data_IF_669414555830
#
_entry.id   IF_669414555830
#
_cell.length_a   1.000
_cell.length_b   1.000
_cell.length_c   1.000
_cell.angle_alpha   90.00
_cell.angle_beta   90.00
_cell.angle_gamma   90.00
#
_symmetry.space_group_name_H-M   'P 1'
#
loop_
_entity.id
_entity.type
_entity.pdbx_description
1 polymer ?
#
# COMPACT_ATOMS: atom_id res chain seq x y z
N UNK A 1 8.53 1.27 18.61
CA UNK A 1 8.45 1.02 17.37
C UNK A 1 9.27 -0.33 17.49
N UNK A 2 8.88 -1.69 17.42
CA UNK A 2 9.38 -2.78 17.71
C UNK A 2 10.33 -3.38 16.95
N UNK A 3 11.20 -4.09 17.30
CA UNK A 3 12.42 -4.63 16.34
C UNK A 3 11.75 -6.26 15.98
N UNK A 4 10.95 -5.88 15.76
CA UNK A 4 10.42 -6.98 15.06
C UNK A 4 10.15 -7.65 13.72
N UNK A 5 9.50 -8.48 12.96
CA UNK A 5 9.57 -8.55 11.60
C UNK A 5 8.23 -7.60 10.70
N UNK A 6 7.10 -7.13 11.33
CA UNK A 6 6.40 -6.57 11.06
C UNK A 6 5.13 -7.70 10.46
N UNK A 7 4.30 -6.79 9.70
CA UNK A 7 3.06 -7.70 8.97
C UNK A 7 3.56 -8.29 8.00
N UNK A 8 2.48 -9.17 7.16
CA UNK A 8 3.17 -9.85 6.39
C UNK A 8 2.89 -9.06 5.39
N UNK A 9 1.91 -7.89 5.28
CA UNK A 9 1.89 -6.99 4.57
C UNK A 9 3.04 -5.97 4.17
N UNK A 10 3.97 -6.36 5.13
CA UNK A 10 5.55 -5.37 4.88
C UNK A 10 6.26 -6.25 4.37
N UNK A 11 6.01 -7.57 3.92
CA UNK A 11 7.03 -8.58 3.19
C UNK A 11 7.07 -8.05 1.69
N UNK A 12 8.45 -7.56 1.10
CA UNK A 12 8.41 -6.78 -0.13
C UNK A 12 7.51 -5.17 -0.72
N UNK A 13 7.48 -4.63 0.99
CA UNK A 13 6.49 -3.37 0.56
C UNK A 13 7.80 -2.20 0.36
N UNK A 14 8.77 -2.44 0.50
CA UNK A 14 9.96 -1.45 -0.16
C UNK A 14 10.05 -1.12 -0.85
N UNK A 15 10.11 -2.38 -1.89
CA UNK A 15 10.51 -2.33 -3.01
C UNK A 15 9.05 -2.67 -3.97
N UNK A 16 7.76 -2.31 -3.22
CA UNK A 16 7.04 -1.93 -4.13
C UNK A 16 6.45 -0.55 -4.01
N UNK A 17 7.03 0.33 -3.22
CA UNK A 17 6.38 1.35 -2.94
C UNK A 17 7.32 1.98 -3.70
N UNK A 18 8.96 1.16 -3.91
CA UNK A 18 9.39 2.35 -4.68
C UNK A 18 8.82 2.24 -6.77
N UNK A 19 8.53 0.67 -6.69
CA UNK A 19 7.73 0.51 -7.90
C UNK A 19 6.58 1.24 -8.55
N UNK A 20 5.62 1.30 -7.64
CA UNK A 20 4.62 1.20 -7.59
C UNK A 20 3.51 2.64 -7.12
N UNK A 21 3.85 3.12 -5.76
CA UNK A 21 3.61 3.93 -5.04
C UNK A 21 3.54 5.73 -6.21
N UNK A 22 2.65 6.54 -5.96
CA UNK A 22 2.74 7.08 -6.14
C UNK A 22 2.73 7.91 -7.74
N UNK A 23 2.60 6.49 -8.79
CA UNK A 23 2.45 6.53 -10.19
C UNK A 23 0.82 6.73 -10.32
N UNK A 24 0.43 7.80 -11.12
CA UNK A 24 -0.74 7.71 -11.22
C UNK A 24 -1.05 8.54 -12.55
N UNK A 25 -1.58 7.87 -13.47
CA UNK A 25 -2.35 8.26 -14.65
C UNK A 25 -3.43 9.48 -14.77
N UNK A 26 -3.96 9.64 -13.61
CA UNK A 26 -5.34 10.43 -13.33
C UNK A 26 -5.07 12.12 -13.14
N UNK A 27 -6.04 12.81 -12.72
CA UNK A 27 -6.01 13.72 -12.27
C UNK A 27 -6.62 14.05 -10.76
N UNK A 28 -5.48 14.11 -10.15
CA UNK A 28 -5.76 13.90 -8.96
C UNK A 28 -5.69 15.45 -7.56
N UNK A 29 -6.60 15.89 -6.98
CA UNK A 29 -6.34 16.71 -5.78
C UNK A 29 -6.65 16.33 -4.52
N UNK A 30 -5.76 16.42 -3.70
CA UNK A 30 -6.19 16.58 -2.07
C UNK A 30 -5.76 17.39 -1.70
N UNK A 31 -6.80 17.50 -0.75
CA UNK A 31 -6.78 18.85 0.49
C UNK A 31 -6.76 18.39 2.03
N UNK A 32 -5.76 18.23 2.56
CA UNK A 32 -6.15 17.80 3.83
C UNK A 32 -6.17 19.15 5.49
N UNK A 33 -6.62 19.19 5.34
CA UNK A 33 -6.89 20.24 6.84
C UNK A 33 -7.03 20.24 7.62
N UNK A 34 -6.30 21.07 9.00
CA UNK A 34 -5.62 20.20 10.47
C UNK A 34 -7.13 21.14 11.30
N UNK A 35 -7.75 20.56 12.18
CA UNK A 35 -8.74 21.24 13.21
C UNK A 35 -7.57 21.30 14.33
N UNK A 36 -8.10 22.81 15.14
CA UNK A 36 -6.91 22.88 16.28
C UNK A 36 -7.43 22.00 17.48
N UNK A 37 -8.88 21.12 17.30
CA UNK A 37 -9.17 20.07 18.16
C UNK A 37 -8.79 18.62 17.66
N UNK A 38 -7.94 18.37 16.53
CA UNK A 38 -7.27 17.34 16.31
C UNK A 38 -7.85 16.67 15.07
N UNK A 39 -8.38 17.30 14.56
CA UNK A 39 -9.92 16.20 13.29
C UNK A 39 -8.71 16.81 12.43
N UNK A 40 -8.75 15.84 11.49
CA UNK A 40 -7.68 15.75 9.90
C UNK A 40 -8.91 15.43 8.89
N UNK A 41 -9.46 16.73 8.43
CA UNK A 41 -9.88 16.77 6.95
C UNK A 41 -9.50 16.32 5.54
N UNK A 42 -9.23 15.76 4.86
CA UNK A 42 -8.88 14.94 3.79
C UNK A 42 -9.92 14.86 2.41
N UNK A 43 -10.07 16.23 1.84
CA UNK A 43 -11.11 16.13 0.22
C UNK A 43 -10.27 15.53 -0.64
N UNK A 44 -10.27 14.50 -1.56
CA UNK A 44 -10.16 14.01 -2.55
C UNK A 44 -10.93 14.12 -3.59
N UNK A 45 -10.16 14.68 -4.95
CA UNK A 45 -11.18 14.52 -5.76
C UNK A 45 -10.37 13.95 -7.11
N UNK A 46 -10.62 12.79 -7.64
CA UNK A 46 -10.03 12.72 -8.94
C UNK A 46 -10.98 12.09 -9.86
N UNK A 47 -9.93 13.01 -11.26
CA UNK A 47 -10.87 12.84 -12.62
C UNK A 47 -10.25 11.72 -13.02
N UNK A 48 -10.84 10.85 -13.64
CA UNK A 48 -10.57 9.56 -14.37
C UNK A 48 -11.61 9.73 -15.40
N UNK A 49 -10.64 9.85 -16.82
CA UNK A 49 -11.44 10.23 -18.05
C UNK A 49 -12.27 11.20 -18.06
N UNK A 50 -13.43 10.84 -18.25
CA UNK A 50 -14.62 11.33 -18.24
C UNK A 50 -15.52 11.40 -16.24
N UNK A 51 -15.13 10.67 -15.36
CA UNK A 51 -15.65 10.16 -14.66
C UNK A 51 -14.96 10.96 -13.17
N UNK A 52 -16.29 11.83 -12.95
CA UNK A 52 -14.89 12.46 -11.42
C UNK A 52 -15.58 11.87 -10.45
N UNK A 53 -14.65 11.30 -9.42
CA UNK A 53 -14.93 11.09 -8.30
C UNK A 53 -14.49 11.78 -7.15
N UNK A 54 -14.82 11.78 -6.24
CA UNK A 54 -14.23 12.76 -5.28
C UNK A 54 -14.99 11.76 -3.74
N UNK A 55 -13.65 11.55 -2.64
CA UNK A 55 -14.01 11.74 -1.52
C UNK A 55 -13.61 12.62 -0.60
N UNK A 56 -14.35 12.00 0.74
CA UNK A 56 -14.13 13.38 2.06
C UNK A 56 -13.56 12.46 3.02
N UNK A 57 -12.65 12.39 3.49
CA UNK A 57 -11.82 11.12 4.58
C UNK A 57 -11.92 12.32 5.78
N UNK A 58 -12.45 11.85 7.10
CA UNK A 58 -12.55 12.67 8.49
C UNK A 58 -12.14 11.34 9.41
N UNK A 59 -10.35 12.38 9.81
CA UNK A 59 -9.67 11.37 10.80
C UNK A 59 -9.75 12.29 12.52
N UNK A 60 -10.50 11.71 13.45
CA UNK A 60 -10.51 11.54 14.67
C UNK A 60 -9.66 10.92 15.46
N UNK A 61 -8.43 11.95 15.75
CA UNK A 61 -7.26 11.14 16.61
C UNK A 61 -7.73 11.54 18.51
N UNK A 62 -8.41 10.56 19.14
CA UNK A 62 -8.54 10.95 20.52
C UNK A 62 -7.58 10.02 21.31
N UNK A 63 -6.54 10.10 22.16
CA UNK A 63 -5.87 9.47 22.95
C UNK A 63 -5.46 7.89 21.86
N UNK A 64 -5.31 6.50 22.18
CA UNK A 64 -5.46 5.58 21.52
C UNK A 64 -6.16 5.11 20.67
N UNK A 65 -7.60 5.91 20.41
CA UNK A 65 -8.55 5.74 19.30
C UNK A 65 -8.79 6.73 17.97
N UNK A 66 -8.30 6.16 16.84
CA UNK A 66 -8.62 6.74 15.48
C UNK A 66 -9.99 5.82 15.12
N UNK A 67 -10.53 6.84 14.78
CA UNK A 67 -12.03 6.77 13.92
C UNK A 67 -11.85 7.93 12.51
N UNK A 68 -12.02 7.00 11.78
CA UNK A 68 -11.91 7.21 10.00
C UNK A 68 -13.18 7.23 9.91
N UNK A 69 -13.58 8.57 9.01
CA UNK A 69 -15.04 8.14 8.52
C UNK A 69 -14.35 8.77 7.14
N UNK A 70 -14.76 7.82 5.97
CA UNK A 70 -15.06 8.26 4.49
C UNK A 70 -16.16 8.55 3.44
N UNK A 71 -16.34 9.43 3.21
CA UNK A 71 -18.00 9.37 2.22
C UNK A 71 -17.62 9.41 1.02
N UNK A 72 -18.21 8.52 0.09
CA UNK A 72 -17.45 8.75 -1.44
C UNK A 72 -19.01 9.64 -2.36
N UNK A 73 -18.32 9.80 -3.33
CA UNK A 73 -19.78 10.10 -4.55
C UNK A 73 -20.58 9.35 -4.23
N UNK A 74 -20.36 8.00 -4.23
CA UNK A 74 -21.88 7.14 -4.42
C UNK A 74 -22.41 6.72 -3.37
N UNK A 75 -22.38 8.04 -1.76
CA UNK A 75 -23.24 7.47 -1.37
C UNK A 75 -22.74 6.19 -0.06
N UNK A 76 -21.51 5.71 -0.07
CA UNK A 76 -21.19 4.97 0.60
C UNK A 76 -20.32 5.74 1.65
N UNK A 77 -20.62 5.46 2.99
CA UNK A 77 -19.97 5.56 4.53
C UNK A 77 -19.34 5.31 4.42
N UNK A 78 -18.08 4.56 4.84
CA UNK A 78 -16.62 3.66 5.35
C UNK A 78 -16.19 4.39 6.52
N UNK A 79 -16.44 3.33 7.76
CA UNK A 79 -15.88 4.22 8.51
C UNK A 79 -15.26 3.03 9.58
N UNK A 80 -14.02 3.48 9.73
CA UNK A 80 -13.06 2.68 10.39
C UNK A 80 -12.50 3.58 11.96
N UNK A 81 -12.89 2.66 12.72
CA UNK A 81 -12.58 2.75 14.08
C UNK A 81 -11.07 1.25 14.40
N UNK A 82 -9.94 2.45 14.70
CA UNK A 82 -8.61 2.04 14.69
C UNK A 82 -8.54 2.27 16.56
N UNK A 83 -8.30 1.28 17.32
CA UNK A 83 -7.96 1.50 18.49
C UNK A 83 -6.53 0.81 18.65
N UNK A 84 -5.48 1.84 19.02
CA UNK A 84 -3.65 1.44 19.01
C UNK A 84 -3.46 0.67 20.73
N UNK A 85 -2.72 0.01 20.66
CA UNK A 85 -2.09 -0.32 22.12
C UNK A 85 -3.36 -0.75 23.08
N UNK A 86 -4.86 -1.23 22.93
CA UNK A 86 -5.33 -1.78 23.78
C UNK A 86 -4.69 -2.70 24.97
N UNK A 87 -3.73 -3.73 24.43
CA UNK A 87 -2.40 -4.29 25.18
C UNK A 87 -1.10 -4.04 24.63
N UNK A 88 -0.19 -4.12 25.08
CA UNK A 88 1.12 -3.96 24.24
C UNK A 88 1.48 -4.49 23.12
N UNK A 89 1.60 -4.11 22.04
CA UNK A 89 1.87 -4.58 21.02
C UNK A 89 0.63 -4.99 19.86
N UNK A 90 -0.75 -4.77 20.63
CA UNK A 90 -1.90 -5.13 20.26
C UNK A 90 -2.36 -3.99 19.39
N UNK A 91 -3.25 -4.15 18.19
CA UNK A 91 -3.79 -2.99 17.54
C UNK A 91 -5.17 -3.99 16.85
N UNK A 92 -6.36 -2.79 17.58
CA UNK A 92 -7.82 -3.44 16.79
C UNK A 92 -8.14 -2.51 15.50
N UNK A 93 -8.50 -2.98 14.57
CA UNK A 93 -9.60 -2.55 13.22
C UNK A 93 -10.94 -2.77 13.35
N UNK A 94 -11.37 -2.45 13.41
CA UNK A 94 -13.07 -2.75 13.43
C UNK A 94 -13.47 -1.33 11.87
N UNK A 95 -13.70 -2.47 10.79
CA UNK A 95 -14.28 -1.47 9.60
C UNK A 95 -15.27 -1.90 9.29
N UNK A 96 -16.35 -0.75 8.86
CA UNK A 96 -17.74 -1.11 7.88
C UNK A 96 -17.97 0.17 7.02
N UNK A 97 -19.15 -0.75 6.06
CA UNK A 97 -19.63 0.51 5.08
C UNK A 97 -21.00 0.71 5.42
N UNK A 98 -21.32 1.70 4.90
CA UNK A 98 -22.98 2.00 5.11
C UNK A 98 -23.30 2.74 3.76
N UNK A 99 -24.58 2.17 3.21
CA UNK A 99 -25.80 1.38 3.75
C UNK A 99 -25.53 -0.58 3.39
N UNK A 100 -23.95 -0.75 3.29
CA UNK A 100 -23.86 -2.64 3.34
C UNK A 100 -23.97 -3.22 4.27
N UNK A 101 -25.05 -3.37 5.44
CA UNK A 101 -24.65 -4.21 6.32
C UNK A 101 -24.34 -5.29 6.20
N UNK A 102 -23.66 -5.78 5.65
CA UNK A 102 -22.34 -6.98 5.43
C UNK A 102 -21.42 -6.45 4.87
N UNK A 103 -20.89 -5.46 5.52
CA UNK A 103 -19.45 -4.83 4.96
C UNK A 103 -18.53 -4.90 6.21
N UNK A 104 -19.05 -5.39 7.58
CA UNK A 104 -18.23 -5.20 8.47
C UNK A 104 -17.10 -6.16 8.40
N UNK A 105 -15.71 -5.65 8.81
CA UNK A 105 -14.69 -6.58 9.39
C UNK A 105 -14.05 -5.94 10.29
N UNK A 106 -13.90 -7.22 11.52
CA UNK A 106 -12.92 -7.32 12.24
C UNK A 106 -11.58 -7.65 12.09
N UNK A 107 -10.22 -6.14 12.27
CA UNK A 107 -9.12 -7.31 12.32
C UNK A 107 -8.49 -6.53 14.03
N UNK A 108 -7.69 -7.77 14.12
CA UNK A 108 -6.79 -7.69 15.05
C UNK A 108 -5.33 -7.87 15.11
N UNK A 109 -4.24 -7.14 15.10
CA UNK A 109 -3.21 -6.93 14.62
C UNK A 109 -2.15 -7.47 15.97
N UNK A 110 -1.61 -8.13 16.17
CA UNK A 110 -0.02 -8.35 17.22
C UNK A 110 0.83 -8.27 16.77
N UNK A 111 1.50 -7.43 17.19
CA UNK A 111 3.04 -6.89 16.85
C UNK A 111 4.33 -7.38 18.47
N UNK A 112 4.80 -8.28 18.33
CA UNK A 112 6.17 -8.68 18.96
C UNK A 112 7.17 -8.89 18.52
N UNK A 113 8.45 -9.07 19.58
CA UNK A 113 9.23 -8.74 18.87
C UNK A 113 10.32 -9.85 18.01
N UNK A 114 9.71 -10.77 17.83
CA UNK A 114 9.95 -11.59 16.82
C UNK A 114 8.63 -12.27 16.34
N UNK A 115 7.70 -11.88 16.19
CA UNK A 115 6.71 -12.50 15.90
C UNK A 115 5.42 -11.33 15.25
N UNK A 116 4.90 -10.98 14.37
CA UNK A 116 3.60 -10.62 13.75
C UNK A 116 2.53 -10.90 13.33
N UNK A 117 1.44 -11.14 13.82
CA UNK A 117 0.21 -11.90 13.94
C UNK A 117 -0.74 -10.55 13.39
N UNK A 118 -1.35 -10.95 12.47
CA UNK A 118 -2.82 -10.36 11.86
C UNK A 118 -4.20 -11.42 11.65
N UNK A 119 -5.03 -11.29 11.81
CA UNK A 119 -6.42 -11.91 12.14
C UNK A 119 -7.35 -10.97 12.12
N UNK A 120 -8.32 -11.52 10.29
CA UNK A 120 -9.27 -10.71 10.75
C UNK A 120 -10.78 -11.39 10.24
N UNK A 121 -11.86 -10.77 10.10
CA UNK A 121 -12.70 -11.40 10.05
C UNK A 121 -14.19 -10.73 9.38
N UNK A 122 -15.09 -11.17 8.76
CA UNK A 122 -15.99 -10.42 8.16
C UNK A 122 -17.08 -10.46 9.08
N UNK A 123 -17.67 -9.45 9.55
CA UNK A 123 -19.33 -9.47 10.56
C UNK A 123 -20.51 -9.89 9.59
N UNK A 124 -20.56 -11.22 9.10
CA UNK A 124 -21.34 -11.54 8.25
C UNK A 124 -21.83 -12.98 8.20
N UNK A 125 -22.99 -13.00 8.11
CA UNK A 125 -23.41 -14.31 7.79
C UNK A 125 -22.64 -15.63 7.29
N UNK A 126 -21.80 -15.15 6.24
CA UNK A 126 -20.74 -16.19 5.80
C UNK A 126 -19.67 -15.18 5.76
N UNK A 127 -18.84 -15.17 6.92
CA UNK A 127 -17.19 -14.81 7.13
C UNK A 127 -16.23 -14.99 6.46
N UNK A 128 -15.63 -14.27 5.96
CA UNK A 128 -14.11 -15.16 5.54
C UNK A 128 -13.11 -14.15 6.84
N UNK A 129 -12.05 -15.50 6.87
CA UNK A 129 -11.59 -15.51 8.08
C UNK A 129 -10.45 -15.17 7.48
N UNK A 130 -9.48 -14.29 7.38
CA UNK A 130 -8.00 -14.39 6.89
C UNK A 130 -7.13 -13.97 8.52
N UNK A 131 -5.58 -15.24 8.10
CA UNK A 131 -5.04 -14.69 9.56
C UNK A 131 -3.80 -15.07 8.57
N UNK A 132 -2.98 -14.10 9.05
CA UNK A 132 -1.72 -13.31 8.46
C UNK A 132 -0.54 -13.76 10.03
N UNK A 133 0.48 -14.65 9.36
CA UNK A 133 1.58 -14.85 10.58
C UNK A 133 2.88 -14.44 10.06
N UNK A 134 3.77 -13.94 10.62
CA UNK A 134 5.15 -13.72 10.46
C UNK A 134 6.08 -14.10 11.88
N UNK A 135 7.05 -14.66 11.48
CA UNK A 135 8.21 -15.00 12.36
C UNK A 135 9.32 -14.63 11.85
N UNK A 136 10.13 -13.72 12.85
CA UNK A 136 11.83 -13.35 12.43
C UNK A 136 11.91 -12.27 13.17
N UNK A 137 13.13 -12.09 12.54
CA UNK A 137 13.80 -10.81 13.13
C UNK A 137 14.04 -9.62 12.38
N UNK A 138 14.70 -8.55 12.58
CA UNK A 138 14.65 -7.55 11.38
C UNK A 138 15.35 -7.84 10.50
N UNK A 139 16.35 -8.90 10.43
CA UNK A 139 17.23 -9.47 9.28
C UNK A 139 16.03 -10.05 7.97
N UNK A 140 15.42 -11.10 8.85
CA UNK A 140 14.86 -12.66 8.07
C UNK A 140 13.39 -12.55 9.15
N UNK A 141 12.96 -12.81 7.50
CA UNK A 141 11.17 -12.76 8.44
C UNK A 141 10.54 -13.71 7.20
N UNK A 142 9.86 -14.79 7.46
CA UNK A 142 8.76 -15.49 6.93
C UNK A 142 7.85 -15.60 7.57
N UNK A 143 6.65 -15.40 6.22
CA UNK A 143 5.39 -14.91 6.73
C UNK A 143 4.29 -15.85 6.08
N UNK A 144 3.41 -15.92 6.42
CA UNK A 144 1.93 -17.09 6.02
C UNK A 144 0.83 -15.91 5.80
N UNK A 145 0.29 -16.09 4.75
CA UNK A 145 -1.63 -15.48 5.15
C UNK A 145 -2.83 -16.24 4.11
N UNK A 146 -3.24 -16.40 5.32
CA UNK A 146 -4.54 -17.33 4.86
C UNK A 146 -5.89 -17.17 4.59
N UNK A 147 -6.55 -17.42 3.97
CA UNK A 147 -7.84 -16.77 3.89
C UNK A 147 -8.97 -18.15 3.59
N UNK A 148 -10.34 -18.31 4.95
CA UNK A 148 -10.89 -19.19 4.60
C UNK A 148 -12.46 -18.85 4.54
N UNK A 149 -13.09 -19.02 3.49
CA UNK A 149 -14.60 -18.77 3.35
C UNK A 149 -15.50 -20.15 3.88
N UNK A 150 -16.12 -19.77 4.49
CA UNK A 150 -16.95 -20.38 5.84
C UNK A 150 -18.57 -20.92 4.38
N UNK A 151 -18.17 -19.79 3.70
CA UNK A 151 -19.70 -20.47 2.81
C UNK A 151 -19.34 -21.92 2.09
N UNK A 152 -18.00 -21.47 1.28
CA UNK A 152 -17.60 -22.80 0.70
C UNK A 152 -16.97 -23.70 1.62
N UNK A 153 -16.46 -23.43 2.71
CA UNK A 153 -15.73 -24.27 3.13
C UNK A 153 -14.19 -24.33 2.91
N UNK A 154 -13.32 -23.35 1.79
CA UNK A 154 -12.57 -23.70 1.55
C UNK A 154 -11.41 -22.62 1.72
N UNK A 155 -10.46 -22.83 1.75
CA UNK A 155 -8.99 -21.86 1.76
C UNK A 155 -9.23 -20.83 0.48
N UNK A 156 -9.71 -19.46 0.36
CA UNK A 156 -9.76 -18.64 -0.55
C UNK A 156 -8.34 -18.48 -1.00
N UNK A 157 -7.53 -18.24 0.11
CA UNK A 157 -6.27 -17.71 -0.61
C UNK A 157 -5.13 -18.04 0.76
N UNK A 158 -3.98 -18.46 -0.33
CA UNK A 158 -2.82 -18.83 0.58
C UNK A 158 -1.58 -18.95 0.73
N UNK A 159 -0.57 -17.23 0.99
CA UNK A 159 0.29 -16.89 0.35
C UNK A 159 1.73 -17.25 1.56
N UNK A 160 2.55 -17.11 0.80
CA UNK A 160 3.88 -17.81 1.66
C UNK A 160 4.54 -16.21 1.31
N UNK A 161 5.82 -15.88 2.42
CA UNK A 161 6.21 -14.85 2.15
C UNK A 161 7.79 -14.56 2.96
N UNK A 162 9.18 -14.44 2.23
CA UNK A 162 10.67 -14.36 3.10
C UNK A 162 10.73 -13.09 2.95
N UNK A 163 11.29 -12.68 3.74
CA UNK A 163 12.00 -11.28 3.48
C UNK A 163 13.58 -11.03 4.18
N UNK A 164 14.28 -10.79 3.45
CA UNK A 164 15.71 -10.79 3.73
C UNK A 164 16.38 -9.41 3.97
N UNK A 165 16.78 -8.67 4.45
CA UNK A 165 16.71 -7.11 4.75
C UNK A 165 18.59 -6.89 5.76
N UNK A 166 19.14 -6.30 5.01
CA UNK A 166 20.66 -6.29 5.35
C UNK A 166 20.47 -4.49 5.53
N UNK A 167 21.38 -3.85 5.70
CA UNK A 167 21.71 -2.32 6.18
C UNK A 167 21.28 -1.72 4.95
N UNK A 168 21.87 -1.89 3.48
CA UNK A 168 21.44 -1.29 2.39
C UNK A 168 20.25 -1.74 1.46
N UNK A 169 20.05 -3.31 1.36
CA UNK A 169 19.27 -4.26 0.67
C UNK A 169 18.52 -4.92 1.61
N UNK A 170 17.32 -4.72 0.64
CA UNK A 170 15.87 -5.88 1.00
C UNK A 170 15.59 -6.56 -0.04
N UNK A 171 15.88 -7.77 0.07
CA UNK A 171 15.19 -9.23 -0.63
C UNK A 171 13.61 -9.71 -0.20
N UNK A 172 12.68 -9.56 -1.03
CA UNK A 172 11.66 -10.57 -0.91
C UNK A 172 11.04 -11.79 -1.71
N UNK A 173 10.63 -12.72 -1.12
CA UNK A 173 9.96 -13.71 -2.24
C UNK A 173 8.42 -14.00 -1.50
N UNK A 174 7.40 -13.83 -2.51
CA UNK A 174 6.62 -14.16 -2.33
C UNK A 174 5.52 -15.04 -3.02
N UNK A 175 4.85 -16.31 -2.75
CA UNK A 175 4.68 -17.27 -3.61
C UNK A 175 2.71 -16.56 -3.41
N UNK A 176 2.57 -16.34 -4.12
CA UNK A 176 1.19 -15.84 -3.84
C UNK A 176 -0.30 -16.74 -4.88
N UNK A 177 -1.42 -16.56 -4.79
CA UNK A 177 -2.69 -17.04 -5.71
C UNK A 177 -2.52 -18.80 -5.71
N UNK A 178 -2.57 -19.15 -4.19
CA UNK A 178 -1.96 -20.65 -4.15
C UNK A 178 -1.03 -21.11 -4.66
N UNK A 179 0.27 -20.54 -4.68
CA UNK A 179 0.96 -21.13 -5.70
C UNK A 179 0.99 -20.98 -7.07
N UNK A 180 0.13 -20.33 -7.42
CA UNK A 180 0.78 -19.42 -8.75
C UNK A 180 1.40 -19.10 -9.25
N UNK A 181 1.12 -17.88 -8.10
CA UNK A 181 2.00 -16.68 -8.84
C UNK A 181 3.42 -17.03 -7.78
N UNK A 182 4.95 -16.49 -8.21
CA UNK A 182 5.98 -16.98 -7.70
C UNK A 182 6.46 -14.98 -7.92
N UNK A 183 6.55 -14.04 -6.89
CA UNK A 183 7.44 -12.66 -6.59
C UNK A 183 8.56 -12.95 -6.44
N UNK A 184 9.73 -12.02 -6.42
CA UNK A 184 10.79 -11.85 -6.24
C UNK A 184 11.13 -10.24 -6.50
N UNK A 185 11.18 -9.67 -5.42
CA UNK A 185 11.84 -8.35 -5.27
C UNK A 185 12.84 -8.01 -4.05
N UNK A 186 13.77 -6.93 -4.88
CA UNK A 186 14.52 -6.28 -4.52
C UNK A 186 14.39 -5.11 -4.79
N UNK A 187 15.09 -4.37 -3.40
CA UNK A 187 15.26 -2.83 -2.91
C UNK A 187 16.74 -2.62 -2.52
N UNK A 188 17.41 -1.59 -2.99
CA UNK A 188 18.97 -1.26 -2.61
C UNK A 188 19.18 0.01 -2.28
N UNK A 189 19.29 0.54 -1.39
CA UNK A 189 19.43 1.79 -1.16
C UNK A 189 21.40 2.00 -1.53
N UNK A 190 21.45 2.94 -2.11
CA UNK A 190 22.53 3.02 -2.79
C UNK A 190 23.25 4.29 -2.45
N UNK A 191 22.67 5.67 -1.98
CA UNK A 191 22.74 6.75 -1.30
C UNK A 191 21.60 7.35 0.15
N UNK A 192 22.02 6.86 0.98
CA UNK A 192 20.83 7.18 2.08
C UNK A 192 21.00 8.98 2.18
N UNK A 193 21.57 9.79 1.60
CA UNK A 193 22.07 11.11 1.70
C UNK A 193 21.20 11.67 0.99
N UNK A 194 21.16 11.12 -0.63
CA UNK A 194 20.09 11.62 -1.51
C UNK A 194 18.74 10.87 -2.04
N UNK A 195 18.69 9.75 -0.90
CA UNK A 195 17.28 8.74 -0.93
C UNK A 195 17.18 8.12 -1.93
N UNK A 196 18.52 7.52 -2.96
CA UNK A 196 18.38 6.96 -3.75
C UNK A 196 18.21 5.64 -3.98
N UNK A 197 17.88 4.84 -4.13
CA UNK A 197 17.43 3.38 -4.19
C UNK A 197 16.39 2.93 -5.97
N UNK A 198 17.29 1.89 -5.71
CA UNK A 198 16.95 0.95 -6.88
C UNK A 198 15.69 -0.25 -6.17
N UNK A 199 15.05 -0.39 -7.03
CA UNK A 199 14.38 -1.58 -7.00
C UNK A 199 13.82 -2.76 -8.27
N UNK A 200 13.80 -3.93 -8.05
CA UNK A 200 13.57 -4.51 -9.41
C UNK A 200 12.45 -5.72 -8.13
N UNK A 201 11.14 -6.20 -9.42
CA UNK A 201 10.64 -7.39 -9.18
C UNK A 201 10.62 -8.01 -9.93
N UNK A 202 10.31 -9.56 -10.20
CA UNK A 202 10.44 -10.35 -10.57
C UNK A 202 9.28 -11.18 -10.38
N UNK A 203 7.96 -11.53 -11.13
CA UNK A 203 6.76 -11.77 -10.78
C UNK A 203 6.55 -12.75 -12.18
N UNK A 204 6.63 -14.11 -11.96
CA UNK A 204 6.22 -15.91 -13.04
C UNK A 204 4.75 -15.99 -12.29
N UNK A 205 4.09 -15.99 -13.17
CA UNK A 205 2.60 -17.36 -13.04
C UNK A 205 3.24 -18.26 -13.72
N UNK A 206 2.76 -19.76 -12.80
CA UNK A 206 2.88 -20.66 -13.48
C UNK A 206 1.71 -21.36 -14.33
N UNK A 207 0.57 -20.88 -14.01
CA UNK A 207 -0.73 -20.62 -15.23
C UNK A 207 -0.68 -20.68 -16.77
N UNK A 208 -0.40 -19.37 -16.50
CA UNK A 208 -0.05 -18.62 -17.83
C UNK A 208 1.55 -18.56 -18.08
N UNK A 209 2.49 -19.09 -17.38
CA UNK A 209 4.18 -19.32 -17.87
C UNK A 209 4.09 -18.02 -18.24
N UNK A 210 3.86 -16.96 -17.74
CA UNK A 210 4.21 -15.65 -18.00
C UNK A 210 5.06 -14.76 -16.92
N UNK A 211 6.34 -14.20 -17.82
CA UNK A 211 7.01 -13.33 -16.74
C UNK A 211 6.68 -12.10 -16.83
N UNK A 212 6.52 -11.02 -15.73
CA UNK A 212 7.34 -9.82 -15.60
C UNK A 212 7.96 -9.18 -15.09
N UNK A 213 9.12 -8.52 -15.04
CA UNK A 213 9.63 -8.24 -14.63
C UNK A 213 9.69 -6.69 -14.82
N UNK A 214 9.52 -5.71 -13.77
CA UNK A 214 9.75 -4.51 -13.33
C UNK A 214 11.06 -4.11 -12.46
N UNK A 215 11.81 -2.78 -12.97
CA UNK A 215 12.70 -1.99 -12.69
C UNK A 215 12.41 -0.80 -12.51
N UNK A 216 12.74 -0.19 -11.52
CA UNK A 216 13.06 1.35 -11.08
C UNK A 216 14.22 1.68 -10.30
N UNK A 217 13.94 2.95 -9.71
CA UNK A 217 14.79 4.04 -9.62
C UNK A 217 14.12 5.07 -8.83
N UNK A 218 14.58 5.75 -7.76
CA UNK A 218 14.09 6.41 -7.11
C UNK A 218 15.65 7.32 -6.64
N UNK A 219 15.35 8.62 -6.75
CA UNK A 219 16.16 9.83 -6.48
C UNK A 219 15.76 10.98 -5.80
N UNK A 220 16.25 11.84 -4.72
CA UNK A 220 15.69 13.18 -4.50
C UNK A 220 17.16 13.83 -4.89
N UNK A 221 16.81 14.67 -6.41
CA UNK A 221 17.37 15.93 -6.57
C UNK A 221 17.90 16.97 -5.72
N UNK A 222 17.01 16.94 -4.45
CA UNK A 222 16.86 18.19 -2.90
C UNK A 222 15.94 17.61 -2.27
N UNK A 223 16.07 18.19 -1.55
CA UNK A 223 15.34 18.06 -0.41
C UNK A 223 14.17 17.75 -0.18
N UNK A 224 13.27 18.70 -1.29
CA UNK A 224 12.11 19.16 -1.33
C UNK A 224 11.60 17.98 -2.68
N UNK A 225 12.63 17.62 -3.32
CA UNK A 225 12.76 17.20 -4.83
C UNK A 225 12.49 15.85 -4.62
N UNK A 226 11.66 14.49 -5.23
CA UNK A 226 12.34 13.43 -5.58
C UNK A 226 11.61 13.04 -7.52
N UNK A 227 12.40 11.91 -7.68
CA UNK A 227 12.37 11.67 -8.59
C UNK A 227 12.30 10.38 -8.83
N UNK A 228 11.10 9.53 -9.70
CA UNK A 228 10.97 7.91 -9.76
C UNK A 228 10.50 7.56 -11.18
N UNK A 229 11.29 6.52 -11.57
CA UNK A 229 11.49 6.16 -12.51
C UNK A 229 10.86 4.75 -12.95
N UNK A 230 10.36 3.93 -13.65
CA UNK A 230 10.28 2.41 -13.79
C UNK A 230 9.57 2.07 -15.24
N UNK A 231 10.41 0.98 -15.82
CA UNK A 231 10.02 0.14 -16.73
C UNK A 231 9.90 -0.83 -16.55
N UNK A 232 8.89 -1.38 -17.42
CA UNK A 232 8.36 -2.67 -17.56
C UNK A 232 8.58 -3.56 -18.79
N UNK A 233 9.16 -4.48 -18.76
CA UNK A 233 9.32 -5.77 -19.91
C UNK A 233 7.62 -5.73 -20.62
N UNK A 234 7.18 -5.63 -20.36
CA UNK A 234 5.70 -5.12 -21.47
C UNK A 234 6.07 -3.65 -22.61
N UNK A 235 7.27 -3.10 -22.09
CA UNK A 235 7.34 -1.66 -22.92
C UNK A 235 6.64 -0.52 -22.07
N UNK A 236 6.00 -0.62 -20.66
CA UNK A 236 5.64 0.25 -19.94
C UNK A 236 6.70 0.84 -19.53
N UNK A 237 6.87 2.41 -19.68
CA UNK A 237 8.07 3.07 -19.06
C UNK A 237 6.94 4.57 -18.11
N UNK A 238 7.57 4.03 -16.95
CA UNK A 238 7.02 5.43 -16.01
C UNK A 238 7.62 6.56 -15.56
N UNK A 239 7.87 7.40 -15.59
CA UNK A 239 8.34 8.66 -14.68
C UNK A 239 7.13 9.61 -13.81
N UNK A 240 8.07 9.71 -12.70
CA UNK A 240 7.55 10.42 -11.61
C UNK A 240 7.98 11.43 -10.78
N UNK A 241 7.49 13.17 -10.94
CA UNK A 241 8.48 14.21 -10.13
C UNK A 241 7.56 14.40 -9.11
N UNK A 242 7.91 14.73 -7.81
CA UNK A 242 7.19 15.30 -6.66
C UNK A 242 8.34 16.24 -6.23
N UNK A 243 7.56 17.41 -5.90
CA UNK A 243 7.93 18.43 -5.49
C UNK A 243 7.15 18.86 -4.36
N UNK A 244 7.53 19.09 -3.25
CA UNK A 244 7.28 19.65 -1.67
C UNK A 244 7.78 21.77 -2.19
N UNK A 245 6.89 22.41 -2.78
CA UNK A 245 6.42 23.63 -2.97
C UNK A 245 5.93 24.65 -1.70
N UNK A 246 5.49 23.99 -0.73
CA UNK A 246 5.89 24.36 0.56
C UNK A 246 5.72 23.19 1.63
N UNK A 247 6.03 23.80 3.15
CA UNK A 247 6.09 22.43 3.97
C UNK A 247 4.18 21.53 3.93
N UNK A 248 4.96 20.18 3.71
CA UNK A 248 3.61 19.38 3.67
C UNK A 248 3.06 19.21 2.67
N UNK A 249 2.91 20.00 1.29
CA UNK A 249 2.13 20.30 0.22
C UNK A 249 3.23 19.98 -0.77
N UNK A 250 2.55 18.94 -1.69
CA UNK A 250 3.52 18.26 -2.40
C UNK A 250 2.70 18.27 -3.77
N UNK A 251 3.27 18.55 -4.97
CA UNK A 251 2.88 18.49 -6.59
C UNK A 251 3.83 17.13 -6.78
N UNK A 252 2.94 16.63 -7.25
CA UNK A 252 3.31 15.01 -8.23
C UNK A 252 3.17 15.37 -9.68
N UNK A 253 3.86 15.11 -10.26
CA UNK A 253 3.62 14.89 -11.58
C UNK A 253 3.94 13.40 -12.18
N UNK A 254 3.15 12.52 -13.17
CA UNK A 254 3.41 11.03 -13.59
C UNK A 254 3.35 11.16 -14.70
N UNK A 255 4.05 10.09 -15.52
CA UNK A 255 3.89 10.22 -16.95
C UNK A 255 4.11 8.31 -16.80
N UNK A 256 3.33 8.10 -17.95
CA UNK A 256 3.37 6.71 -18.47
C UNK A 256 3.15 6.36 -19.97
N UNK A 257 4.12 5.80 -20.68
CA UNK A 257 4.09 5.59 -22.15
C UNK A 257 4.53 4.31 -22.41
N UNK A 258 3.81 3.74 -23.50
CA UNK A 258 4.02 2.42 -23.86
C UNK A 258 4.82 2.59 -25.07
N UNK A 259 6.16 2.25 -24.98
CA UNK A 259 7.25 2.01 -25.80
C UNK A 259 6.76 1.03 -27.00
N UNK A 260 6.11 0.16 -26.74
CA UNK A 260 5.42 -0.69 -28.16
C UNK A 260 4.60 -0.32 -29.03
N UNK A 261 3.96 0.93 -28.26
CA UNK A 261 2.72 1.53 -29.19
C UNK A 261 3.16 3.33 -29.09
N UNK A 262 4.19 3.75 -29.48
CA UNK A 262 4.69 5.09 -29.27
C UNK A 262 3.72 6.08 -29.85
N UNK A 263 2.83 5.94 -30.92
CA UNK A 263 2.00 6.27 -31.68
C UNK A 263 0.53 6.56 -30.98
N UNK A 264 0.62 5.86 -29.31
CA UNK A 264 -0.60 6.56 -29.05
C UNK A 264 -0.06 7.22 -27.71
N UNK A 265 -0.98 8.08 -27.47
CA UNK A 265 -0.70 9.26 -26.66
C UNK A 265 -0.73 8.50 -24.87
N UNK A 266 0.80 9.52 -24.59
CA UNK A 266 1.52 9.44 -23.35
C UNK A 266 0.46 9.38 -22.13
N UNK A 267 0.40 8.85 -21.17
CA UNK A 267 -0.84 9.21 -20.34
C UNK A 267 -0.02 9.94 -19.37
N UNK A 268 -0.82 11.27 -18.64
CA UNK A 268 -0.17 12.06 -17.91
C UNK A 268 -1.35 12.22 -16.60
N UNK A 269 -0.78 12.32 -15.40
CA UNK A 269 -1.31 12.65 -14.18
C UNK A 269 -0.73 13.54 -13.32
N UNK A 270 -1.58 14.60 -12.72
CA UNK A 270 -1.41 15.33 -12.15
C UNK A 270 -1.98 15.07 -10.60
N UNK A 271 -1.11 14.99 -9.12
CA UNK A 271 -1.51 14.95 -8.18
C UNK A 271 -0.96 16.65 -7.41
N UNK A 272 -1.99 17.08 -6.54
CA UNK A 272 -1.68 18.37 -5.88
C UNK A 272 -2.64 17.83 -4.45
N UNK A 273 -1.33 17.30 -3.41
CA UNK A 273 -1.70 17.27 -2.37
C UNK A 273 -1.11 18.46 -1.36
N UNK A 274 -2.17 19.27 -0.92
CA UNK A 274 -2.27 20.56 0.01
C UNK A 274 -2.29 19.87 1.60
N UNK A 275 -1.53 21.02 2.51
CA UNK A 275 -1.33 21.04 3.61
C UNK A 275 -1.37 22.20 4.20
N UNK A 276 -2.60 22.75 4.56
CA UNK A 276 -1.81 24.02 5.28
C UNK A 276 -2.04 24.39 6.69
#
# INVERSE_FOLDING_TARGET
MGKGPGLYTDIGKRARDLLYKDYQSDQKFTLTTYSPTGVTLTSTGTKKGDLFLADVNTQLKHKNITTDIKVDTASNLFTTITVDEPAPGLKTILSFRVPDQRSGRLELQYLHDYAGISSSIGLTANPIVNFAGVLGNNTFALGSDVSFDTKEGAFTKCNFGASFTNADLIAALTLNDKGDTLSASYYHTVSPLTNTAVGAEVTHSFSSNENTITVGTQHALDPLTTVKARLNNFGKASALIQQEWRPKSLITVSTEVDTKSIDKSAKFGLALALKP
#
